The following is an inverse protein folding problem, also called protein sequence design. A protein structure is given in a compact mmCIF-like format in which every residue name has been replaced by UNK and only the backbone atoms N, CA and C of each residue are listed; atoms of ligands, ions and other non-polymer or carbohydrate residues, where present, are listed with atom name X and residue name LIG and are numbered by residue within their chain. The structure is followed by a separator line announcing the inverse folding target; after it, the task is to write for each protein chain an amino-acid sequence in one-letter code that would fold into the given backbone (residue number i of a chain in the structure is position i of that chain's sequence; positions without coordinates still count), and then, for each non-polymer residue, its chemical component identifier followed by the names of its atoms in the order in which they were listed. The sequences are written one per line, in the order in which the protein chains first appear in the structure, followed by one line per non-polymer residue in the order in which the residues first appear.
data_IF_661697566959
#
_entry.id   IF_661697566959
#
_cell.length_a   1.000
_cell.length_b   1.000
_cell.length_c   1.000
_cell.angle_alpha   90.00
_cell.angle_beta   90.00
_cell.angle_gamma   90.00
#
_symmetry.space_group_name_H-M   'P 1'
#
loop_
_entity.id
_entity.type
_entity.pdbx_description
1 polymer ?
#
# COMPACT_ATOMS: atom_id res chain seq x y z
N UNK A 1 47.77 0.73 -8.86
CA UNK A 1 46.90 0.23 -8.31
C UNK A 1 46.08 -0.84 -9.39
N UNK A 2 46.27 -2.10 -10.21
CA UNK A 2 45.71 -3.06 -10.86
C UNK A 2 44.44 -3.00 -11.04
N UNK A 3 43.46 -2.27 -11.50
CA UNK A 3 42.22 -2.91 -11.48
C UNK A 3 41.74 -3.96 -12.49
N UNK A 4 41.04 -5.21 -11.74
CA UNK A 4 41.38 -6.23 -12.21
C UNK A 4 39.67 -6.17 -13.48
N UNK A 5 39.69 -7.46 -14.01
CA UNK A 5 38.54 -7.56 -15.25
C UNK A 5 37.54 -7.05 -14.56
N UNK A 6 36.56 -6.58 -15.62
CA UNK A 6 35.17 -5.95 -16.01
C UNK A 6 34.16 -7.62 -16.26
N UNK A 7 33.49 -8.23 -15.45
CA UNK A 7 32.95 -9.37 -15.90
C UNK A 7 31.31 -8.58 -16.35
N UNK A 8 31.18 -8.54 -18.00
CA UNK A 8 30.35 -8.40 -18.63
C UNK A 8 29.22 -9.22 -19.50
N UNK A 9 28.75 -10.19 -18.30
CA UNK A 9 28.13 -11.41 -18.39
C UNK A 9 27.29 -11.79 -17.65
N UNK A 10 25.69 -11.01 -17.77
CA UNK A 10 24.79 -11.24 -16.64
C UNK A 10 23.85 -12.57 -16.35
N UNK A 11 24.53 -13.30 -16.26
CA UNK A 11 24.21 -14.84 -15.89
C UNK A 11 23.22 -14.81 -14.74
N UNK A 12 22.54 -15.31 -15.24
CA UNK A 12 21.29 -15.36 -13.94
C UNK A 12 22.02 -15.75 -12.19
N UNK A 13 21.78 -14.76 -11.56
CA UNK A 13 22.38 -14.61 -10.18
C UNK A 13 21.51 -15.65 -9.28
N UNK A 14 23.01 -17.13 -9.26
CA UNK A 14 22.22 -17.92 -8.36
C UNK A 14 23.23 -17.83 -6.88
N UNK A 15 21.86 -17.20 -6.10
CA UNK A 15 21.71 -16.96 -4.95
C UNK A 15 21.85 -18.64 -4.22
N UNK A 16 22.64 -18.52 -3.53
CA UNK A 16 22.32 -19.80 -2.48
C UNK A 16 21.78 -19.50 -1.05
N UNK A 17 21.29 -20.46 -0.31
CA UNK A 17 20.74 -20.48 0.99
C UNK A 17 21.35 -19.86 1.87
N UNK A 18 22.98 -19.91 2.08
CA UNK A 18 23.89 -19.51 2.57
C UNK A 18 24.15 -17.86 2.62
N UNK A 19 24.13 -17.46 1.22
CA UNK A 19 23.96 -16.18 0.73
C UNK A 19 23.35 -15.55 1.66
N UNK A 20 21.69 -16.44 0.93
CA UNK A 20 20.44 -15.69 2.16
C UNK A 20 20.62 -15.18 3.65
N UNK A 21 20.90 -16.58 3.89
CA UNK A 21 21.88 -16.05 5.51
C UNK A 21 22.24 -14.95 5.68
N UNK A 22 23.62 -15.13 5.39
CA UNK A 22 24.76 -13.84 5.03
C UNK A 22 23.82 -12.30 4.68
N UNK A 23 23.41 -12.56 4.07
CA UNK A 23 22.35 -10.72 3.33
C UNK A 23 21.49 -10.68 4.81
N UNK A 24 20.94 -11.61 5.30
CA UNK A 24 19.68 -11.40 6.17
C UNK A 24 20.72 -10.97 7.39
N UNK A 25 21.77 -11.12 8.28
CA UNK A 25 22.85 -10.58 8.60
C UNK A 25 23.12 -9.41 8.58
N UNK A 26 23.45 -9.38 7.16
CA UNK A 26 23.84 -7.72 6.74
C UNK A 26 22.27 -6.64 6.97
N UNK A 27 21.46 -7.36 6.86
CA UNK A 27 20.09 -6.83 7.11
C UNK A 27 19.62 -5.93 8.48
N UNK A 28 20.40 -7.12 9.23
CA UNK A 28 20.05 -6.84 10.64
C UNK A 28 18.96 -7.74 10.89
N UNK A 29 18.14 -9.04 10.00
CA UNK A 29 17.57 -9.61 10.15
C UNK A 29 17.63 -11.36 10.80
N UNK A 30 17.35 -11.43 12.41
CA UNK A 30 17.62 -12.32 12.93
C UNK A 30 17.35 -13.28 12.11
N UNK A 31 18.26 -14.30 12.16
CA UNK A 31 18.17 -15.82 11.29
C UNK A 31 18.80 -16.89 12.08
N UNK A 32 17.56 -17.32 12.96
CA UNK A 32 18.04 -18.10 14.15
C UNK A 32 16.67 -19.10 14.47
N UNK A 33 18.13 -20.52 13.88
CA UNK A 33 17.36 -21.93 13.46
C UNK A 33 16.68 -22.27 14.84
N UNK A 34 15.40 -22.63 14.31
CA UNK A 34 14.60 -22.91 15.70
C UNK A 34 13.84 -22.19 16.25
N UNK A 35 14.10 -20.23 15.83
CA UNK A 35 13.41 -19.73 16.23
C UNK A 35 12.34 -19.14 14.80
N UNK A 36 10.67 -18.99 14.95
CA UNK A 36 10.06 -18.91 14.25
C UNK A 36 10.13 -17.04 13.90
N UNK A 37 10.53 -16.47 14.30
CA UNK A 37 10.71 -15.03 14.14
C UNK A 37 11.63 -14.65 12.88
N UNK A 38 11.16 -13.92 11.92
CA UNK A 38 11.75 -13.45 10.94
C UNK A 38 12.13 -13.79 9.69
N UNK A 39 11.25 -15.09 9.35
CA UNK A 39 11.60 -16.03 8.31
C UNK A 39 10.72 -15.28 7.55
N UNK A 40 9.68 -14.35 7.57
CA UNK A 40 9.06 -13.64 6.32
C UNK A 40 9.63 -11.90 5.89
N UNK A 41 10.99 -12.40 6.34
CA UNK A 41 12.04 -11.28 5.95
C UNK A 41 12.69 -11.78 4.85
N UNK A 42 13.34 -13.22 5.10
CA UNK A 42 14.14 -13.76 4.45
C UNK A 42 14.05 -13.43 3.02
N UNK A 43 12.62 -13.52 2.40
CA UNK A 43 12.20 -12.90 1.15
C UNK A 43 13.65 -11.27 0.55
N UNK A 44 13.05 -10.52 1.61
CA UNK A 44 14.14 -9.09 1.19
C UNK A 44 15.19 -9.37 0.96
N UNK A 45 15.96 -10.38 2.13
CA UNK A 45 17.61 -10.59 1.76
C UNK A 45 17.44 -11.43 0.85
N UNK A 46 17.06 -12.00 -0.08
CA UNK A 46 16.77 -12.79 -1.24
C UNK A 46 16.81 -11.63 -2.02
N UNK A 47 16.32 -11.23 -2.10
CA UNK A 47 15.63 -10.19 -3.37
C UNK A 47 16.67 -8.94 -2.97
N UNK A 48 17.79 -8.97 -2.06
CA UNK A 48 18.49 -7.66 -1.69
C UNK A 48 19.73 -8.49 -2.30
N UNK A 49 20.15 -10.24 -2.22
CA UNK A 49 21.32 -10.67 -2.65
C UNK A 49 21.13 -10.89 -4.25
N UNK A 50 20.62 -11.08 -4.46
CA UNK A 50 20.10 -11.12 -6.06
C UNK A 50 19.93 -9.66 -6.84
N UNK A 51 20.34 -8.55 -6.34
CA UNK A 51 20.08 -7.43 -6.67
C UNK A 51 20.80 -6.96 -8.00
N UNK A 52 20.37 -6.42 -9.07
CA UNK A 52 22.01 -6.37 -9.90
C UNK A 52 22.36 -5.00 -9.51
N UNK A 53 23.93 -4.77 -9.71
CA UNK A 53 24.46 -3.31 -9.53
C UNK A 53 24.06 -2.76 -10.77
N UNK A 54 23.09 -1.78 -10.53
CA UNK A 54 22.99 -0.40 -11.79
C UNK A 54 23.97 0.34 -12.32
N UNK A 55 23.82 0.77 -14.19
CA UNK A 55 25.19 1.77 -13.39
C UNK A 55 24.77 3.40 -13.12
N UNK A 56 25.29 3.88 -12.77
CA UNK A 56 26.67 4.19 -13.56
C UNK A 56 27.97 3.07 -12.71
N UNK A 57 27.38 2.32 -11.48
CA UNK A 57 27.62 1.89 -10.35
C UNK A 57 28.49 0.37 -11.03
N UNK A 58 29.50 0.07 -10.57
CA UNK A 58 30.36 -1.34 -10.76
C UNK A 58 30.45 -2.32 -9.47
N UNK A 59 30.34 -3.66 -9.37
CA UNK A 59 30.95 -4.05 -8.68
C UNK A 59 32.20 -4.85 -8.63
N UNK A 60 33.14 -4.68 -8.01
CA UNK A 60 34.63 -4.90 -8.13
C UNK A 60 34.93 -5.71 -7.09
N UNK A 61 36.14 -6.96 -7.09
CA UNK A 61 36.91 -7.61 -6.04
C UNK A 61 38.08 -6.65 -5.71
N UNK A 62 38.03 -6.50 -4.44
CA UNK A 62 39.27 -5.36 -3.43
C UNK A 62 40.17 -6.61 -3.23
N UNK A 63 41.43 -6.25 -2.80
CA UNK A 63 42.59 -7.07 -2.62
C UNK A 63 42.50 -7.83 -1.55
N UNK A 64 41.63 -7.69 -0.73
CA UNK A 64 41.28 -8.68 0.36
C UNK A 64 39.83 -9.88 0.25
N UNK A 65 39.64 -9.91 -1.08
CA UNK A 65 38.40 -10.54 -1.43
C UNK A 65 36.88 -9.99 -1.32
N UNK A 66 37.16 -9.30 -0.82
CA UNK A 66 35.26 -8.10 -0.53
C UNK A 66 35.11 -7.45 -1.61
N UNK A 67 33.62 -7.46 -2.12
CA UNK A 67 32.90 -6.71 -2.98
C UNK A 67 32.78 -5.04 -2.37
N UNK A 68 33.51 -4.60 -3.51
CA UNK A 68 33.25 -2.96 -3.46
C UNK A 68 32.84 -2.29 -4.68
N UNK A 69 32.01 -1.60 -4.49
CA UNK A 69 31.66 -0.93 -5.77
C UNK A 69 31.17 0.65 -5.66
N UNK A 70 32.07 0.44 -7.00
CA UNK A 70 32.54 1.71 -7.84
C UNK A 70 31.70 2.43 -8.79
N UNK A 71 31.61 3.46 -8.49
CA UNK A 71 30.92 4.69 -9.56
C UNK A 71 31.73 5.40 -10.62
N UNK A 72 31.58 4.85 -11.87
CA UNK A 72 32.24 5.35 -12.80
C UNK A 72 31.87 6.48 -13.33
N UNK A 73 30.87 7.45 -12.94
CA UNK A 73 30.93 8.68 -12.80
C UNK A 73 31.30 9.40 -12.49
N UNK A 74 31.19 9.38 -10.71
CA UNK A 74 31.66 10.44 -9.65
C UNK A 74 32.88 9.81 -9.14
N UNK A 75 33.70 8.55 -9.90
CA UNK A 75 34.49 7.82 -9.23
C UNK A 75 34.70 8.01 -7.29
N UNK A 76 33.55 7.50 -6.79
CA UNK A 76 33.21 6.96 -5.80
C UNK A 76 33.55 5.50 -5.52
N UNK A 77 34.04 4.80 -4.60
CA UNK A 77 33.95 3.44 -4.27
C UNK A 77 33.08 3.71 -2.55
N UNK A 78 31.99 2.62 -2.73
CA UNK A 78 31.51 2.33 -1.24
C UNK A 78 31.43 0.83 -1.35
N UNK A 79 31.77 0.53 0.15
CA UNK A 79 31.46 -0.98 0.58
C UNK A 79 30.00 -1.26 0.84
N UNK A 80 29.58 -0.54 0.47
CA UNK A 80 28.13 -0.71 0.46
C UNK A 80 27.04 -0.96 -0.92
N UNK A 81 26.66 -1.89 -0.63
CA UNK A 81 25.42 -1.71 -2.49
C UNK A 81 25.07 -0.40 -2.55
N UNK A 82 24.47 0.09 -3.54
CA UNK A 82 23.56 1.58 -4.07
C UNK A 82 22.78 1.44 -3.48
N UNK A 83 22.10 -0.05 -3.50
CA UNK A 83 20.53 -0.24 -3.22
C UNK A 83 19.97 -0.22 -1.51
N UNK A 84 21.31 -0.16 -1.13
CA UNK A 84 21.39 -0.73 0.49
C UNK A 84 20.15 -0.06 1.36
N UNK A 85 19.99 1.03 1.28
CA UNK A 85 18.96 1.89 1.70
C UNK A 85 17.63 1.59 1.40
N UNK A 86 17.12 0.78 0.03
CA UNK A 86 15.95 0.54 -0.16
C UNK A 86 15.43 -1.02 0.47
N UNK A 87 16.70 -1.76 0.51
CA UNK A 87 16.21 -2.78 1.34
C UNK A 87 16.78 -3.17 2.89
N UNK A 88 17.31 -2.20 3.67
CA UNK A 88 17.60 -1.67 4.75
C UNK A 88 16.08 -1.33 5.21
N UNK A 89 15.47 -0.47 4.82
CA UNK A 89 14.08 0.48 4.65
C UNK A 89 12.77 -0.46 4.53
N UNK A 90 13.10 -1.85 3.51
CA UNK A 90 11.91 -2.92 2.94
C UNK A 90 12.03 -3.77 4.32
N UNK A 91 13.70 -4.13 4.37
CA UNK A 91 13.33 -5.31 5.81
C UNK A 91 12.73 -4.48 7.08
N UNK A 92 12.71 -3.20 7.30
CA UNK A 92 12.41 -2.81 8.98
C UNK A 92 10.87 -2.27 8.56
N UNK A 93 10.37 -2.32 7.48
CA UNK A 93 8.81 -2.41 7.13
C UNK A 93 8.57 -4.02 7.31
N UNK A 94 9.34 -4.79 6.75
CA UNK A 94 8.63 -6.23 6.87
C UNK A 94 8.88 -6.64 8.13
N UNK A 95 9.91 -6.66 9.32
CA UNK A 95 10.12 -6.60 10.60
C UNK A 95 9.22 -5.91 11.73
N UNK A 96 8.32 -4.40 11.31
CA UNK A 96 7.60 -3.95 11.95
C UNK A 96 6.17 -4.25 11.99
N UNK A 97 5.54 -4.82 10.15
CA UNK A 97 4.56 -5.57 9.99
C UNK A 97 3.94 -7.13 10.98
N UNK A 98 4.67 -7.72 11.75
CA UNK A 98 4.93 -8.81 12.42
C UNK A 98 4.71 -9.57 11.38
N UNK A 99 5.13 -11.43 11.49
CA UNK A 99 4.42 -12.21 10.97
C UNK A 99 2.85 -11.93 11.13
N UNK A 100 2.47 -12.03 10.23
CA UNK A 100 0.63 -12.14 10.35
C UNK A 100 0.40 -13.49 10.66
N UNK A 101 -0.50 -13.70 11.89
CA UNK A 101 -0.30 -14.97 12.15
C UNK A 101 -1.16 -16.53 11.20
N UNK A 102 0.50 -17.12 11.05
CA UNK A 102 -0.04 -17.82 9.82
C UNK A 102 0.58 -17.95 8.55
N UNK A 103 1.73 -16.84 8.25
CA UNK A 103 2.58 -16.77 6.86
C UNK A 103 4.18 -17.14 7.52
N UNK A 104 4.34 -17.47 8.36
CA UNK A 104 5.86 -17.86 8.64
C UNK A 104 6.16 -19.33 7.91
N UNK A 105 6.96 -18.38 6.40
CA UNK A 105 7.44 -19.10 5.14
C UNK A 105 8.86 -19.53 5.61
N UNK A 106 9.03 -20.42 6.29
CA UNK A 106 10.51 -20.87 6.55
C UNK A 106 10.96 -21.81 5.68
N UNK A 107 10.16 -22.62 4.63
CA UNK A 107 10.87 -22.80 3.03
C UNK A 107 10.64 -21.45 1.99
N UNK A 108 11.95 -22.01 1.25
CA UNK A 108 12.28 -20.98 0.29
C UNK A 108 12.34 -21.62 -1.24
N UNK A 109 12.09 -21.31 -2.51
CA UNK A 109 13.09 -22.07 -3.32
C UNK A 109 13.90 -21.13 -3.93
N UNK A 110 14.79 -22.27 -4.54
CA UNK A 110 16.24 -21.96 -4.88
C UNK A 110 16.47 -22.32 -6.27
N UNK A 111 16.98 -21.50 -7.34
CA UNK A 111 17.52 -22.49 -8.41
C UNK A 111 18.94 -23.56 -8.60
N UNK A 112 18.94 -24.81 -9.39
CA UNK A 112 20.06 -25.22 -8.89
C UNK A 112 21.21 -25.12 -9.67
N UNK A 113 22.34 -25.03 -9.28
CA UNK A 113 23.85 -24.82 -9.79
C UNK A 113 23.95 -25.67 -11.09
N UNK A 114 24.15 -25.35 -12.16
CA UNK A 114 24.67 -26.33 -13.44
C UNK A 114 24.06 -27.43 -13.50
N UNK A 115 22.36 -26.86 -13.94
CA UNK A 115 21.59 -27.66 -14.46
C UNK A 115 20.99 -28.89 -13.48
N UNK A 116 21.19 -28.74 -12.37
CA UNK A 116 20.67 -28.88 -11.17
C UNK A 116 19.16 -28.85 -11.12
N UNK A 117 17.93 -29.28 -10.56
CA UNK A 117 16.98 -29.09 -10.19
C UNK A 117 16.85 -27.97 -9.34
N UNK A 118 15.70 -27.13 -9.60
CA UNK A 118 15.09 -26.25 -8.56
C UNK A 118 14.55 -26.65 -7.27
N UNK A 119 14.87 -26.39 -6.22
CA UNK A 119 14.88 -27.41 -4.77
C UNK A 119 14.28 -26.11 -3.97
N UNK A 120 13.51 -26.46 -2.83
CA UNK A 120 13.03 -25.92 -1.83
C UNK A 120 13.65 -25.88 -0.61
N UNK A 121 14.39 -24.95 0.14
CA UNK A 121 15.19 -24.93 1.49
C UNK A 121 14.25 -24.31 2.60
N UNK A 122 14.36 -25.15 3.63
CA UNK A 122 13.56 -24.57 4.82
C UNK A 122 14.60 -24.17 5.89
N UNK A 123 14.66 -23.02 6.09
CA UNK A 123 15.31 -22.13 7.05
C UNK A 123 15.04 -22.73 8.56
N UNK A 124 14.06 -23.01 8.48
CA UNK A 124 14.02 -23.01 10.46
C UNK A 124 14.54 -24.66 10.73
N UNK A 125 14.65 -25.66 9.65
CA UNK A 125 14.83 -26.94 10.01
C UNK A 125 16.33 -27.69 9.75
N UNK A 126 16.64 -27.05 8.43
CA UNK A 126 17.98 -27.08 7.42
C UNK A 126 17.65 -27.93 6.46
N UNK A 127 16.60 -28.19 5.95
CA UNK A 127 16.42 -29.11 5.08
C UNK A 127 15.86 -28.73 3.83
N UNK A 128 16.39 -29.30 2.80
CA UNK A 128 16.29 -29.55 1.60
C UNK A 128 14.45 -30.68 0.58
N UNK A 129 14.27 -29.92 -0.38
CA UNK A 129 13.19 -30.87 -1.04
C UNK A 129 13.14 -30.87 -2.35
N UNK A 130 13.02 -31.43 -2.91
CA UNK A 130 13.75 -31.50 -4.44
C UNK A 130 11.71 -31.56 -5.66
N UNK A 131 10.86 -31.75 -4.88
CA UNK A 131 9.97 -32.24 -5.10
C UNK A 131 8.13 -31.80 -4.75
N UNK A 132 7.76 -30.97 -5.22
CA UNK A 132 6.85 -30.45 -5.09
C UNK A 132 6.33 -30.22 -3.15
N UNK A 133 5.97 -29.10 -2.90
CA UNK A 133 5.32 -28.61 -1.79
C UNK A 133 3.92 -28.91 -1.17
N UNK A 134 3.82 -29.89 -0.27
CA UNK A 134 1.93 -29.92 0.28
C UNK A 134 1.49 -28.85 -0.14
N UNK A 135 0.07 -28.95 -1.05
CA UNK A 135 -0.52 -28.43 -1.66
C UNK A 135 -1.14 -27.08 -0.98
N UNK A 136 -0.53 -26.07 -0.56
CA UNK A 136 -1.20 -24.37 -0.16
C UNK A 136 -0.78 -23.48 -0.81
N UNK A 137 -1.28 -23.21 -1.88
CA UNK A 137 -0.81 -22.23 -2.42
C UNK A 137 -0.41 -20.66 -2.36
N UNK A 138 0.78 -20.76 -3.32
CA UNK A 138 1.69 -19.34 -2.81
C UNK A 138 1.33 -18.64 -4.18
N UNK A 139 0.54 -17.27 -3.19
CA UNK A 139 0.81 -16.14 -4.16
C UNK A 139 2.23 -15.45 -4.40
N UNK A 140 2.40 -15.27 -5.76
CA UNK A 140 3.72 -14.39 -6.24
C UNK A 140 3.69 -12.95 -5.15
N UNK A 141 4.63 -12.62 -5.13
CA UNK A 141 5.14 -11.19 -4.60
C UNK A 141 4.36 -10.34 -6.08
N UNK A 142 3.46 -9.09 -5.19
CA UNK A 142 3.26 -8.29 -6.30
C UNK A 142 4.13 -7.69 -7.32
N UNK A 143 4.81 -7.67 -8.14
CA UNK A 143 4.95 -7.20 -9.32
C UNK A 143 5.15 -5.83 -9.55
N UNK A 144 3.76 -5.53 -9.07
CA UNK A 144 3.12 -3.63 -9.57
C UNK A 144 4.12 -2.88 -8.40
N UNK A 145 4.78 -3.61 -7.20
CA UNK A 145 5.65 -2.78 -6.48
C UNK A 145 6.97 -2.51 -7.13
N UNK A 146 7.45 -3.05 -8.07
CA UNK A 146 8.79 -3.09 -8.89
C UNK A 146 8.62 -1.41 -9.83
N UNK A 147 9.06 -0.35 -9.26
CA UNK A 147 9.46 0.78 -10.04
C UNK A 147 9.91 0.47 -11.03
N UNK A 148 9.05 0.45 -12.59
CA UNK A 148 10.12 0.16 -13.77
C UNK A 148 10.79 1.77 -13.98
N UNK A 149 12.45 1.61 -13.87
CA UNK A 149 13.35 2.72 -14.37
C UNK A 149 13.16 2.83 -15.48
N UNK A 150 13.48 3.91 -16.15
CA UNK A 150 12.71 4.31 -17.41
C UNK A 150 14.33 4.54 -18.12
N UNK A 151 14.92 3.84 -19.29
CA UNK A 151 16.19 3.55 -19.37
C UNK A 151 16.58 5.48 -20.08
N UNK A 152 17.01 5.92 -19.27
CA UNK A 152 17.39 7.28 -19.56
C UNK A 152 18.78 7.10 -20.96
N UNK A 153 17.86 7.16 -22.28
CA UNK A 153 19.28 7.96 -22.78
C UNK A 153 19.76 9.21 -22.83
N UNK A 154 20.58 9.52 -23.28
CA UNK A 154 21.51 11.00 -22.80
C UNK A 154 21.43 11.72 -23.88
N UNK A 155 20.54 13.05 -23.40
CA UNK A 155 20.00 13.87 -23.72
C UNK A 155 21.60 15.13 -23.47
N UNK A 156 21.64 15.32 -24.45
CA UNK A 156 23.55 16.57 -24.50
C UNK A 156 22.97 17.75 -24.61
N UNK A 157 23.47 18.65 -23.78
CA UNK A 157 23.86 20.08 -23.64
C UNK A 157 22.47 20.96 -23.26
N UNK A 158 22.71 22.12 -22.87
CA UNK A 158 23.25 23.20 -23.16
C UNK A 158 23.03 24.14 -21.67
N UNK A 159 24.20 25.17 -21.47
CA UNK A 159 24.74 25.64 -20.21
C UNK A 159 24.34 27.10 -20.04
N UNK A 160 24.19 27.52 -18.63
CA UNK A 160 24.74 28.72 -18.20
C UNK A 160 23.70 29.63 -17.67
N UNK A 161 23.77 30.22 -16.50
CA UNK A 161 24.22 31.54 -15.84
C UNK A 161 22.56 32.17 -15.33
N UNK A 162 21.99 32.31 -14.21
CA UNK A 162 22.14 33.46 -13.50
C UNK A 162 21.71 33.53 -12.13
N UNK A 163 22.49 34.13 -11.22
CA UNK A 163 22.46 33.95 -9.80
C UNK A 163 21.49 35.29 -9.57
N UNK A 164 20.62 35.48 -8.66
CA UNK A 164 20.09 36.43 -7.52
C UNK A 164 19.31 35.63 -6.21
N UNK A 165 20.02 36.45 -4.94
CA UNK A 165 19.56 35.74 -3.87
C UNK A 165 18.33 37.06 -3.20
N UNK A 166 17.75 35.84 -2.33
CA UNK A 166 16.82 36.34 -1.59
C UNK A 166 15.94 35.67 -1.00
N UNK A 167 15.67 35.13 0.06
CA UNK A 167 14.12 34.43 0.96
C UNK A 167 14.42 32.78 0.80
N UNK A 168 14.11 31.86 1.78
CA UNK A 168 13.78 31.00 1.74
C UNK A 168 13.01 30.34 0.92
N UNK A 169 12.79 29.83 -0.17
CA UNK A 169 12.13 29.67 -1.21
C UNK A 169 11.67 27.86 -1.01
N UNK A 170 10.37 27.96 -0.94
CA UNK A 170 10.21 26.60 -1.64
C UNK A 170 10.75 26.07 -3.00
N UNK A 171 11.51 24.10 -2.77
CA UNK A 171 11.27 23.84 -4.09
C UNK A 171 10.70 24.33 -5.23
N UNK A 172 11.03 24.95 -6.39
CA UNK A 172 10.32 24.97 -7.57
C UNK A 172 9.74 23.20 -7.79
N UNK A 173 8.50 22.98 -7.41
CA UNK A 173 7.51 22.04 -7.51
C UNK A 173 6.93 22.35 -9.37
N UNK A 174 7.34 21.40 -10.39
CA UNK A 174 6.63 20.77 -11.53
C UNK A 174 5.51 21.32 -11.18
N UNK A 175 5.15 22.21 -11.97
CA UNK A 175 3.50 22.97 -11.84
C UNK A 175 2.72 21.75 -11.69
N UNK A 176 2.18 21.31 -11.03
CA UNK A 176 1.33 19.89 -11.18
C UNK A 176 0.03 21.13 -11.83
N UNK A 177 -0.10 20.44 -12.88
CA UNK A 177 -1.34 21.18 -13.20
C UNK A 177 -2.79 20.89 -12.34
N UNK A 178 -3.44 22.25 -11.82
CA UNK A 178 -4.20 22.26 -11.61
C UNK A 178 -4.91 21.11 -11.83
N UNK A 179 -5.52 20.03 -10.92
CA UNK A 179 -6.19 18.79 -11.24
C UNK A 179 -7.70 19.67 -11.38
N UNK A 180 -8.53 19.16 -12.48
CA UNK A 180 -9.92 19.41 -12.59
C UNK A 180 -10.77 19.41 -11.25
N UNK A 181 -11.67 20.47 -10.64
CA UNK A 181 -12.12 19.95 -9.86
C UNK A 181 -13.04 19.28 -9.45
N UNK A 182 -13.47 18.44 -8.53
CA UNK A 182 -14.22 16.85 -8.61
C UNK A 182 -15.92 17.32 -9.47
N UNK A 183 -16.15 15.99 -9.80
CA UNK A 183 -17.40 16.43 -10.44
C UNK A 183 -18.58 16.84 -9.54
N UNK A 184 -19.57 17.97 -9.51
CA UNK A 184 -20.24 18.28 -8.88
C UNK A 184 -21.85 17.15 -9.25
N UNK A 185 -21.62 16.34 -7.98
CA UNK A 185 -22.67 15.03 -8.01
C UNK A 185 -23.68 15.34 -6.82
N UNK A 186 -24.93 15.42 -7.32
CA UNK A 186 -26.07 15.44 -6.21
C UNK A 186 -26.74 14.21 -5.34
N UNK A 187 -26.56 13.63 -6.25
CA UNK A 187 -26.88 11.55 -5.58
C UNK A 187 -25.43 10.94 -5.51
N UNK A 188 -25.01 10.28 -4.50
CA UNK A 188 -24.19 9.22 -4.76
C UNK A 188 -25.05 7.64 -4.64
N UNK A 189 -24.34 7.05 -5.60
CA UNK A 189 -25.18 5.95 -6.45
C UNK A 189 -24.07 4.76 -5.46
N UNK A 190 -24.52 3.85 -5.39
CA UNK A 190 -23.71 2.73 -4.77
C UNK A 190 -25.01 1.44 -4.96
N UNK A 191 -24.30 -0.03 -4.39
CA UNK A 191 -24.92 -1.30 -4.10
C UNK A 191 -24.43 -2.33 -2.87
N UNK A 192 -25.20 -2.34 -2.71
CA UNK A 192 -25.14 -3.41 -1.26
C UNK A 192 -25.39 -4.81 -1.67
N UNK A 193 -25.13 -5.81 -0.72
CA UNK A 193 -25.68 -7.35 -1.00
C UNK A 193 -26.72 -7.33 0.06
N UNK A 194 -27.63 -7.85 0.12
CA UNK A 194 -28.41 -8.29 1.21
C UNK A 194 -28.85 -9.87 0.61
N UNK A 195 -29.14 -10.67 1.50
CA UNK A 195 -29.87 -11.92 1.87
C UNK A 195 -30.81 -11.78 1.98
N UNK A 196 -31.51 -12.48 0.93
CA UNK A 196 -33.51 -12.98 1.10
C UNK A 196 -33.66 -14.43 0.57
N UNK A 197 -34.96 -14.49 1.57
CA UNK A 197 -35.44 -16.27 1.66
C UNK A 197 -36.27 -16.61 0.03
N UNK A 198 -36.30 -17.41 -0.50
CA UNK A 198 -36.78 -17.37 -2.10
C UNK A 198 -38.36 -17.69 -1.36
N UNK A 199 -39.00 -16.50 -2.52
CA UNK A 199 -40.12 -16.68 -2.43
C UNK A 199 -41.40 -17.80 -2.42
N UNK A 200 -40.84 -18.81 -3.16
CA UNK A 200 -41.47 -20.45 -2.63
C UNK A 200 -41.38 -21.10 -1.70
N UNK A 201 -41.14 -20.72 -0.45
CA UNK A 201 -41.31 -21.05 0.88
C UNK A 201 -41.03 -22.57 0.91
N UNK A 202 -40.50 -23.37 -0.01
CA UNK A 202 -40.58 -25.06 -0.26
C UNK A 202 -38.93 -25.28 -0.10
N UNK A 203 -38.66 -25.14 1.09
CA UNK A 203 -37.63 -26.11 2.04
C UNK A 203 -38.30 -26.87 3.02
N UNK A 204 -39.25 -28.40 2.39
CA UNK A 204 -39.55 -29.09 2.65
C UNK A 204 -38.48 -29.88 2.82
N UNK A 205 -37.78 -30.52 4.19
CA UNK A 205 -37.37 -31.75 4.40
C UNK A 205 -37.62 -32.18 6.10
N UNK A 206 -37.84 -33.22 6.09
CA UNK A 206 -37.55 -34.69 7.22
C UNK A 206 -36.25 -35.11 6.40
N UNK A 207 -35.36 -35.71 6.93
CA UNK A 207 -35.51 -36.43 8.28
C UNK A 207 -34.08 -36.91 9.24
N UNK A 208 -33.88 -36.49 10.48
CA UNK A 208 -32.46 -36.33 11.01
C UNK A 208 -32.21 -35.09 12.03
N UNK A 209 -33.19 -34.13 12.13
CA UNK A 209 -33.06 -33.09 12.94
C UNK A 209 -32.10 -32.56 12.86
N UNK A 210 -31.14 -31.89 11.98
CA UNK A 210 -30.06 -30.84 11.88
C UNK A 210 -30.64 -29.79 10.51
N UNK A 211 -31.27 -28.62 11.26
CA UNK A 211 -31.98 -27.18 9.94
C UNK A 211 -30.33 -26.84 9.41
N UNK A 212 -30.48 -27.92 8.13
CA UNK A 212 -29.53 -26.83 7.45
C UNK A 212 -30.48 -25.68 6.53
N UNK A 213 -30.05 -24.68 6.89
CA UNK A 213 -30.80 -23.36 5.91
C UNK A 213 -30.24 -23.50 4.64
N UNK A 214 -30.60 -24.08 3.95
CA UNK A 214 -30.77 -24.03 2.44
C UNK A 214 -31.41 -23.05 1.61
N UNK A 215 -31.23 -21.88 0.94
CA UNK A 215 -31.88 -20.90 0.30
C UNK A 215 -31.41 -19.43 0.21
N UNK A 216 -30.49 -19.33 0.95
CA UNK A 216 -30.57 -17.93 1.07
C UNK A 216 -30.10 -16.99 -0.39
N UNK A 217 -30.62 -16.53 -1.32
CA UNK A 217 -30.09 -15.55 -2.06
C UNK A 217 -29.49 -14.47 -2.17
N UNK A 218 -28.64 -14.38 -2.83
CA UNK A 218 -27.80 -12.92 -2.78
C UNK A 218 -28.45 -12.22 -3.34
N UNK A 219 -29.18 -10.97 -2.75
CA UNK A 219 -29.81 -9.73 -3.53
C UNK A 219 -29.04 -8.61 -3.82
N UNK A 220 -28.67 -7.89 -5.09
CA UNK A 220 -28.08 -7.06 -5.36
C UNK A 220 -29.28 -5.65 -5.10
N UNK A 221 -29.41 -4.75 -4.08
CA UNK A 221 -30.10 -3.42 -3.59
C UNK A 221 -28.99 -2.23 -4.05
N UNK A 222 -29.65 -1.38 -4.82
CA UNK A 222 -29.03 0.21 -4.62
C UNK A 222 -29.53 0.61 -3.90
N UNK A 223 -28.74 1.33 -3.88
CA UNK A 223 -28.54 2.29 -2.86
C UNK A 223 -28.24 3.62 -3.22
N UNK A 224 -29.07 4.53 -3.03
CA UNK A 224 -28.98 6.36 -3.47
C UNK A 224 -28.86 7.23 -1.97
N UNK A 225 -27.60 7.99 -1.80
CA UNK A 225 -27.34 8.75 -0.80
C UNK A 225 -27.72 10.29 -1.32
N UNK A 226 -28.70 10.79 -0.84
CA UNK A 226 -28.82 12.37 -1.83
C UNK A 226 -27.81 13.38 -0.61
N UNK A 227 -26.80 14.04 -1.60
CA UNK A 227 -26.52 15.02 -0.24
C UNK A 227 -26.66 16.13 0.24
N UNK A 228 -28.14 16.61 -0.32
CA UNK A 228 -28.69 17.65 0.37
C UNK A 228 -29.52 17.33 0.79
N UNK A 229 -30.23 16.41 1.46
CA UNK A 229 -31.56 15.74 2.33
C UNK A 229 -30.31 15.42 3.44
N UNK A 230 -29.45 14.38 3.38
CA UNK A 230 -28.64 13.38 4.31
C UNK A 230 -29.75 11.90 4.04
N UNK A 231 -30.64 11.94 3.17
CA UNK A 231 -31.18 10.13 3.42
C UNK A 231 -30.59 9.86 2.34
N UNK A 232 -30.58 8.92 2.82
CA UNK A 232 -30.53 7.29 2.27
C UNK A 232 -31.61 6.44 1.81
N UNK A 233 -32.02 5.50 0.55
CA UNK A 233 -32.54 5.08 0.13
C UNK A 233 -32.00 4.00 -0.41
N UNK A 234 -32.66 2.93 0.05
CA UNK A 234 -32.19 1.12 -0.43
C UNK A 234 -33.78 0.78 -1.57
N UNK A 235 -33.16 0.71 -2.90
CA UNK A 235 -34.17 -0.45 -3.11
C UNK A 235 -33.57 -1.58 -3.92
N UNK A 236 -34.73 -2.67 -4.26
CA UNK A 236 -34.39 -3.96 -4.66
C UNK A 236 -33.75 -3.77 -6.21
N UNK A 237 -33.79 -4.64 -7.03
CA UNK A 237 -33.94 -4.83 -8.48
C UNK A 237 -34.98 -5.07 -9.80
N UNK A 238 -36.07 -4.80 -8.27
CA UNK A 238 -37.75 -4.30 -9.22
C UNK A 238 -37.39 -2.79 -8.70
N UNK A 239 -36.82 -2.17 -7.48
CA UNK A 239 -36.89 -0.52 -8.19
C UNK A 239 -38.25 -0.81 -6.41
N UNK A 240 -38.03 -1.60 -6.60
CA UNK A 240 -39.10 -1.15 -4.83
C UNK A 240 -38.19 -0.54 -3.28
N UNK A 241 -38.79 0.10 -2.92
CA UNK A 241 -38.10 0.23 -1.38
C UNK A 241 -38.07 -0.38 -0.31
N UNK A 242 -36.56 -0.79 -0.18
CA UNK A 242 -36.51 -1.90 1.09
C UNK A 242 -36.10 -1.11 2.34
N UNK A 243 -35.21 -0.19 2.16
CA UNK A 243 -35.25 0.75 3.52
C UNK A 243 -35.04 2.43 2.93
N UNK A 244 -35.95 3.16 3.52
CA UNK A 244 -35.24 4.33 3.73
C UNK A 244 -35.08 5.43 4.94
N UNK A 245 -34.13 6.32 5.21
CA UNK A 245 -34.13 7.04 6.39
C UNK A 245 -32.97 7.65 6.52
N UNK A 246 -32.85 8.41 7.86
CA UNK A 246 -31.27 8.85 8.25
C UNK A 246 -30.31 7.83 8.32
N UNK A 247 -29.47 7.60 7.41
CA UNK A 247 -28.20 6.92 7.84
C UNK A 247 -27.11 7.06 9.37
N UNK A 248 -26.72 5.65 9.41
CA UNK A 248 -25.50 6.28 10.80
C UNK A 248 -24.42 5.83 10.53
N UNK A 249 -23.05 6.41 10.74
CA UNK A 249 -22.21 5.57 10.44
C UNK A 249 -21.77 4.29 11.48
N UNK A 250 -20.28 3.89 11.67
CA UNK A 250 -20.76 2.64 12.16
C UNK A 250 -20.25 3.25 14.06
N UNK A 251 -19.68 4.24 14.12
CA UNK A 251 -19.80 4.91 15.40
C UNK A 251 -20.93 5.81 16.01
N UNK A 252 -22.09 5.42 15.11
CA UNK A 252 -23.37 5.81 15.08
C UNK A 252 -23.74 7.01 15.38
N UNK A 253 -22.96 7.92 14.60
CA UNK A 253 -23.10 9.54 14.42
C UNK A 253 -24.05 9.94 13.13
N UNK A 254 -24.60 10.69 12.49
CA UNK A 254 -25.13 10.28 11.18
C UNK A 254 -24.00 10.50 10.35
N UNK A 255 -24.67 10.13 9.31
CA UNK A 255 -24.14 9.69 7.91
C UNK A 255 -23.83 10.83 7.25
N UNK A 256 -22.84 11.12 6.29
CA UNK A 256 -22.21 12.41 5.71
C UNK A 256 -21.65 11.19 4.18
N UNK A 257 -22.07 11.88 3.20
CA UNK A 257 -21.03 11.77 1.89
C UNK A 257 -19.89 11.50 2.24
N UNK A 258 -19.02 11.78 3.09
CA UNK A 258 -17.51 11.53 3.29
C UNK A 258 -17.53 9.74 3.91
N UNK A 259 -18.62 9.38 4.10
CA UNK A 259 -18.74 7.86 4.96
C UNK A 259 -19.50 6.84 3.76
N UNK A 260 -19.77 7.33 2.83
CA UNK A 260 -20.25 6.48 1.27
C UNK A 260 -18.80 6.34 0.27
N UNK A 261 -18.45 4.87 0.93
CA UNK A 261 -17.24 4.60 -0.34
C UNK A 261 -17.30 2.87 0.06
N UNK A 262 -16.87 2.24 -1.57
CA UNK A 262 -17.15 0.36 -1.50
C UNK A 262 -16.05 0.46 -0.56
N UNK A 263 -16.68 -0.64 0.40
CA UNK A 263 -15.98 -1.36 0.98
C UNK A 263 -16.60 -1.08 2.55
N UNK A 264 -17.42 0.73 2.91
CA UNK A 264 -17.94 1.11 3.91
C UNK A 264 -19.13 0.66 4.26
N UNK A 265 -19.76 0.75 5.83
CA UNK A 265 -20.90 0.07 5.77
C UNK A 265 -21.43 1.11 6.91
N UNK A 266 -22.73 1.26 6.52
CA UNK A 266 -23.75 2.21 6.96
C UNK A 266 -25.06 1.88 7.22
N UNK A 267 -25.53 2.29 8.73
CA UNK A 267 -26.74 1.88 9.18
C UNK A 267 -28.16 2.42 8.77
N UNK A 268 -29.14 1.59 8.29
CA UNK A 268 -30.31 2.48 8.86
C UNK A 268 -31.65 2.09 9.42
N UNK A 269 -31.83 2.47 10.44
CA UNK A 269 -32.53 1.99 11.45
C UNK A 269 -32.26 1.24 11.88
N UNK A 270 -32.33 -0.31 12.44
CA UNK A 270 -31.49 -1.63 13.17
C UNK A 270 -30.80 -2.13 12.04
N UNK A 271 -30.55 -2.12 10.71
CA UNK A 271 -29.88 -2.61 9.63
C UNK A 271 -28.70 -2.55 9.03
N UNK A 272 -27.81 -3.38 9.06
CA UNK A 272 -26.50 -2.89 8.42
C UNK A 272 -26.58 -3.10 6.70
N UNK A 273 -25.96 -2.05 6.65
CA UNK A 273 -25.50 -2.62 4.97
C UNK A 273 -24.07 -1.63 4.88
N UNK A 274 -23.40 -3.17 3.83
CA UNK A 274 -21.95 -3.03 3.49
C UNK A 274 -21.86 -2.60 1.90
N UNK A 275 -21.21 -1.41 1.35
CA UNK A 275 -21.53 -0.91 0.05
C UNK A 275 -20.40 -1.57 -0.55
N UNK A 276 -20.81 -2.39 -1.69
CA UNK A 276 -19.70 -3.63 -2.24
C UNK A 276 -19.63 -2.77 -3.77
N UNK A 277 -20.10 -2.00 -4.56
CA UNK A 277 -20.11 -0.93 -5.77
C UNK A 277 -20.50 -0.12 -5.92
N UNK A 278 -20.03 0.71 -6.58
CA UNK A 278 -20.64 2.29 -6.65
C UNK A 278 -20.84 2.89 -7.87
N UNK A 279 -21.72 3.34 -8.47
CA UNK A 279 -21.03 3.99 -10.09
C UNK A 279 -20.31 4.92 -10.34
N UNK A 280 -20.32 4.54 -11.89
CA UNK A 280 -19.22 5.52 -12.36
C UNK A 280 -18.89 6.58 -11.77
N UNK A 281 -20.02 7.64 -11.93
CA UNK A 281 -20.02 9.06 -11.29
C UNK A 281 -19.30 8.98 -9.90
N UNK A 282 -19.83 7.84 -9.36
CA UNK A 282 -19.81 7.80 -7.50
C UNK A 282 -18.19 7.60 -7.43
N UNK A 283 -17.30 6.75 -8.00
CA UNK A 283 -16.36 6.19 -8.52
C UNK A 283 -15.71 7.69 -8.71
N UNK A 284 -15.76 8.39 -9.26
CA UNK A 284 -14.70 9.69 -10.00
C UNK A 284 -14.85 10.49 -8.78
N UNK A 285 -15.99 10.60 -8.55
CA UNK A 285 -16.22 11.49 -7.08
C UNK A 285 -15.23 11.25 -5.89
N UNK A 286 -15.37 9.93 -5.48
CA UNK A 286 -14.85 9.42 -3.72
C UNK A 286 -13.19 9.62 -4.27
N UNK A 287 -12.89 9.16 -5.83
CA UNK A 287 -11.70 8.92 -6.32
C UNK A 287 -10.70 10.44 -6.51
N UNK A 288 -11.77 11.51 -6.71
CA UNK A 288 -11.12 12.64 -7.26
C UNK A 288 -10.72 13.18 -5.38
N UNK A 289 -11.96 13.29 -4.72
CA UNK A 289 -11.54 13.36 -3.30
C UNK A 289 -10.83 13.10 -2.49
N UNK A 290 -10.43 11.44 -2.52
CA UNK A 290 -9.62 10.69 -2.06
C UNK A 290 -8.19 11.29 -2.28
N UNK A 291 -8.20 11.64 -3.52
CA UNK A 291 -7.01 11.97 -3.95
C UNK A 291 -6.39 13.72 -3.16
N UNK A 292 -7.57 14.16 -3.15
CA UNK A 292 -7.01 15.42 -2.89
C UNK A 292 -6.86 15.50 -0.70
N UNK A 293 -7.45 14.86 -0.46
CA UNK A 293 -7.72 14.60 0.87
C UNK A 293 -5.90 14.01 1.23
N UNK A 294 -5.73 12.82 0.61
CA UNK A 294 -4.13 12.43 0.22
C UNK A 294 -3.04 13.12 0.42
N UNK A 295 -3.16 13.94 -0.65
CA UNK A 295 -2.48 14.86 -0.89
C UNK A 295 -2.47 15.98 0.37
N UNK A 296 -3.21 16.42 0.60
CA UNK A 296 -2.79 17.31 2.00
C UNK A 296 -2.43 16.72 3.09
N UNK A 297 -2.86 15.12 3.48
CA UNK A 297 -2.26 14.64 4.69
C UNK A 297 -0.94 14.31 3.80
N UNK A 298 -0.33 14.23 3.22
CA UNK A 298 0.98 13.95 2.84
C UNK A 298 2.11 15.19 3.03
N UNK A 299 1.15 16.39 2.46
CA UNK A 299 2.09 17.63 2.90
C UNK A 299 2.12 17.91 4.51
N UNK A 300 0.77 17.79 5.27
CA UNK A 300 1.29 18.19 6.39
C UNK A 300 1.77 17.60 7.17
N UNK A 301 1.67 16.42 6.98
CA UNK A 301 3.33 14.75 7.77
C UNK A 301 3.70 15.04 7.15
N UNK A 302 4.53 15.52 5.84
CA UNK A 302 5.93 16.39 5.73
C UNK A 302 6.37 17.37 6.22
N UNK A 303 5.20 18.32 6.66
CA UNK A 303 5.37 19.38 7.53
C UNK A 303 5.57 19.31 9.32
N UNK A 304 4.71 18.02 9.41
CA UNK A 304 5.03 17.42 11.11
C UNK A 304 6.20 16.92 11.15
N UNK A 305 6.46 15.89 10.34
CA UNK A 305 8.29 15.41 10.48
C UNK A 305 9.82 16.01 11.20
N UNK A 306 9.29 17.44 10.46
CA UNK A 306 10.34 18.56 10.74
C UNK A 306 10.18 18.67 12.57
N UNK A 307 9.19 18.88 13.31
CA UNK A 307 9.12 19.06 14.65
C UNK A 307 9.10 17.77 15.79
N UNK A 308 8.40 16.75 15.24
CA UNK A 308 7.85 16.14 16.14
C UNK A 308 8.66 14.04 15.52
N UNK A 309 9.45 13.68 16.51
CA UNK A 309 10.10 12.25 15.54
C UNK A 309 9.05 11.40 16.45
N UNK A 310 7.75 11.93 17.27
CA UNK A 310 6.49 10.70 17.44
C UNK A 310 5.43 10.60 16.31
N UNK A 311 5.40 11.75 15.19
CA UNK A 311 4.67 12.08 14.11
C UNK A 311 5.18 10.60 12.91
N UNK A 312 6.65 10.31 13.14
CA UNK A 312 7.29 9.59 12.74
C UNK A 312 6.36 7.98 12.39
N UNK A 313 5.87 8.16 13.98
CA UNK A 313 5.49 6.26 14.92
C UNK A 313 4.09 6.30 14.53
N UNK A 314 3.29 7.35 14.90
CA UNK A 314 2.05 7.07 14.51
C UNK A 314 1.56 7.78 12.75
N UNK A 315 2.50 7.21 12.22
CA UNK A 315 2.16 7.26 10.57
C UNK A 315 1.11 5.52 10.56
N UNK A 316 -0.38 6.06 10.84
CA UNK A 316 -0.89 4.78 10.48
C UNK A 316 -0.75 5.16 8.61
N UNK A 317 -0.86 3.61 8.73
CA UNK A 317 -0.79 3.55 7.39
C UNK A 317 -1.66 3.25 6.30
N UNK A 318 -2.39 4.63 6.21
CA UNK A 318 -3.60 4.64 5.37
C UNK A 318 -3.11 4.50 4.31
N UNK A 319 -3.08 3.00 3.35
CA UNK A 319 -2.84 2.85 1.93
C UNK A 319 -4.17 3.55 1.84
N UNK A 320 -4.57 4.45 0.78
CA UNK A 320 -5.41 4.19 0.24
C UNK A 320 -5.53 3.60 -1.12
N UNK A 321 -6.99 2.49 -1.43
CA UNK A 321 -6.46 1.72 -2.76
C UNK A 321 -6.55 2.10 -3.66
N UNK A 322 -5.94 2.21 -4.87
CA UNK A 322 -5.50 2.73 -6.17
C UNK A 322 -7.47 2.80 -6.89
N UNK A 323 -8.19 3.50 -6.60
CA UNK A 323 -8.84 3.21 -7.75
C UNK A 323 -10.59 2.75 -7.31
N UNK A 324 -11.55 2.73 -7.65
CA UNK A 324 -12.85 1.75 -7.55
C UNK A 324 -13.66 2.95 -6.39
N UNK A 325 -13.63 4.05 -5.96
CA UNK A 325 -14.34 4.12 -5.13
C UNK A 325 -14.30 3.62 -3.32
N UNK A 326 -12.88 3.18 -3.05
CA UNK A 326 -12.83 2.83 -1.71
C UNK A 326 -12.18 3.48 -0.94
N UNK A 327 -11.83 4.78 -1.58
CA UNK A 327 -10.90 5.59 -0.34
C UNK A 327 -11.68 6.06 1.08
N UNK A 328 -11.65 6.05 1.48
CA UNK A 328 -12.42 6.58 2.95
C UNK A 328 -12.25 7.64 3.67
N UNK A 329 -12.70 8.45 2.70
CA UNK A 329 -12.81 9.84 3.10
C UNK A 329 -12.87 10.35 4.11
N UNK A 330 -13.72 10.06 5.49
CA UNK A 330 -14.11 10.71 6.47
C UNK A 330 -12.53 10.15 7.29
N UNK A 331 -11.88 8.85 6.88
CA UNK A 331 -10.76 8.43 8.11
C UNK A 331 -9.62 9.29 7.37
N UNK A 332 -9.46 10.02 6.21
CA UNK A 332 -8.67 10.69 5.81
C UNK A 332 -8.50 12.07 6.46
N UNK A 333 -10.03 12.82 6.37
CA UNK A 333 -10.23 13.74 7.31
C UNK A 333 -10.11 13.88 8.50
N UNK A 334 -10.56 12.32 9.65
CA UNK A 334 -10.03 12.77 10.92
C UNK A 334 -8.34 12.94 10.84
N UNK A 335 -7.36 12.07 9.99
CA UNK A 335 -6.64 12.39 10.08
C UNK A 335 -5.78 13.71 9.50
N UNK A 336 -6.20 14.87 9.05
CA UNK A 336 -6.03 15.80 8.83
C UNK A 336 -6.13 16.42 9.85
N UNK A 337 -6.86 16.40 10.50
CA UNK A 337 -7.56 17.05 11.97
C UNK A 337 -6.35 16.61 12.79
N UNK A 338 -6.31 15.30 12.96
CA UNK A 338 -5.22 15.03 13.71
C UNK A 338 -3.70 15.61 13.64
N UNK A 339 -3.43 15.70 12.03
CA UNK A 339 -2.22 16.16 11.76
C UNK A 339 -1.82 17.70 11.88
N UNK A 340 -3.38 18.81 12.38
CA UNK A 340 -3.37 19.86 12.00
C UNK A 340 -3.29 20.48 13.13
N UNK A 341 -4.00 19.44 14.51
CA UNK A 341 -3.99 19.63 16.25
C UNK A 341 -2.25 19.56 16.59
N UNK A 342 -1.68 18.77 15.69
CA UNK A 342 -0.24 18.80 15.84
C UNK A 342 0.75 19.68 15.32
N UNK A 343 0.23 20.35 14.23
CA UNK A 343 0.74 21.41 13.80
C UNK A 343 0.67 22.60 13.95
N UNK A 344 -0.69 23.15 15.11
CA UNK A 344 -0.96 24.02 15.74
C UNK A 344 0.13 24.34 16.91
N UNK A 345 0.27 23.29 17.68
CA UNK A 345 1.44 23.52 18.53
C UNK A 345 2.47 23.79 17.96
N UNK A 346 2.61 23.38 17.15
CA UNK A 346 4.50 23.86 16.12
C UNK A 346 4.13 25.15 15.58
N UNK A 347 3.21 25.75 14.69
CA UNK A 347 3.17 26.65 13.50
C UNK A 347 1.83 27.17 13.14
N UNK A 348 1.45 27.80 14.53
CA UNK A 348 -0.25 28.18 14.48
C UNK A 348 -0.77 28.63 13.32
N UNK A 349 0.15 29.85 12.59
CA UNK A 349 -0.34 30.38 11.22
C UNK A 349 -0.43 29.61 10.26
N UNK A 350 0.52 28.47 9.99
CA UNK A 350 -0.03 27.72 8.97
C UNK A 350 -0.79 26.49 9.38
N UNK A 351 -1.21 26.33 10.48
CA UNK A 351 -2.53 25.54 10.67
C UNK A 351 -3.69 26.43 10.53
N UNK A 352 -3.78 27.42 10.83
CA UNK A 352 -4.67 28.59 10.46
C UNK A 352 -4.90 28.26 9.38
N UNK A 353 -4.06 28.61 8.03
CA UNK A 353 -4.09 28.79 6.86
C UNK A 353 -4.67 27.36 6.34
N UNK A 354 -4.34 26.83 6.57
CA UNK A 354 -4.71 24.66 6.43
C UNK A 354 -6.56 24.59 7.04
N UNK A 355 -6.35 24.95 8.17
CA UNK A 355 -8.23 25.12 8.32
C UNK A 355 -9.11 25.69 7.63
N UNK A 356 -8.70 27.52 7.22
CA UNK A 356 -9.36 28.05 6.22
C UNK A 356 -9.76 27.13 4.68
N UNK A 357 -8.29 26.74 4.47
CA UNK A 357 -8.45 25.68 3.40
C UNK A 357 -9.59 24.97 3.16
N UNK A 358 -9.50 24.00 4.94
CA UNK A 358 -10.03 22.87 4.94
C UNK A 358 -12.19 23.61 5.07
N UNK A 359 -11.92 24.48 5.53
CA UNK A 359 -13.67 25.42 5.88
C UNK A 359 -14.15 25.26 4.46
N UNK A 360 -13.19 26.06 3.56
CA UNK A 360 -14.15 26.70 1.89
C UNK A 360 -13.87 25.27 1.24
N UNK A 361 -12.98 24.15 1.84
CA UNK A 361 -13.35 22.85 0.86
C UNK A 361 -14.91 22.19 1.35
N UNK A 362 -14.71 22.31 2.02
CA UNK A 362 -16.05 21.27 3.11
C UNK A 362 -16.77 22.71 2.81
N UNK A 363 -17.43 23.50 2.33
CA UNK A 363 -18.38 24.76 2.38
C UNK A 363 -18.84 25.01 3.84
N UNK A 364 -18.12 24.86 4.77
CA UNK A 364 -18.39 26.05 6.12
C UNK A 364 -17.66 27.46 6.09
#
# INVERSE_FOLDING_TARGET
MTLGQTVTGAEPCTVSPEDVEAMAVYLDVPVQRGRPAGYHVLEVAKEAACAPVLPPWEQRTAENGNAVFYNSETQETSERHPLDAKYLRLAGIWKRRGAKQGQGRSWMLFKGRDGAPDYYYDFKTGNTAEEVLPEKVIPPVPRALIPRFAKTTPTRGETAAAATEGGPGLPPGKSRALRPPPPEVAVLRLRTWGRRFNKEGRGVFHDNGEVLHEGLMQVVHDVQFDMATRMVTVRDSEGQEVASGEAQAMDGSPCECWDMYVGGTICIGDRKFTLMQASAETQKWIDAHGEILLMWRETLLAAATKYTRRAQENRVSCKVPSGGGKAPLRLLIRQLELLLDEHEEHRPQQAESWQDRLSVYFGE
#
